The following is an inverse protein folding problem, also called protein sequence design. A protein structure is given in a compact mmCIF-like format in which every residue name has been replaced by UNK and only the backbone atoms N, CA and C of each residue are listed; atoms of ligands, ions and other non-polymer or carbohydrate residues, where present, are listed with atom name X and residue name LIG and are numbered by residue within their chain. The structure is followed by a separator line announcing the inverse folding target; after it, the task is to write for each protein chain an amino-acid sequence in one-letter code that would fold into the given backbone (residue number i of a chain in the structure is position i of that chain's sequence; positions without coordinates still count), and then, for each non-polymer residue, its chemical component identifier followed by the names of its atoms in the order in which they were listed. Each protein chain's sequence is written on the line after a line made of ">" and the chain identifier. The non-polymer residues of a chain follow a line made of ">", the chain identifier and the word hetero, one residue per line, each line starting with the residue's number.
data_IF_524130359825
#
_entry.id   IF_524130359825
#
_cell.length_a   1.000
_cell.length_b   1.000
_cell.length_c   1.000
_cell.angle_alpha   90.00
_cell.angle_beta   90.00
_cell.angle_gamma   90.00
#
_symmetry.space_group_name_H-M   'P 1'
#
loop_
_entity.id
_entity.type
_entity.pdbx_description
1 polymer ?
#
# COMPACT_ATOMS: atom_id res chain seq x y z
N UNK A 1 17.16 -21.10 4.36
CA UNK A 1 15.81 -20.51 3.68
C UNK A 1 16.66 -19.44 3.36
N UNK A 2 16.41 -19.22 1.94
CA UNK A 2 16.90 -18.74 0.97
C UNK A 2 17.20 -16.60 1.41
N UNK A 3 18.30 -16.58 2.02
CA UNK A 3 18.69 -14.61 2.30
C UNK A 3 18.56 -13.85 0.49
N UNK A 4 19.00 -14.54 -0.27
CA UNK A 4 19.31 -13.64 -1.44
C UNK A 4 18.35 -13.67 -2.05
N UNK A 5 17.24 -14.24 -2.43
CA UNK A 5 15.95 -14.56 -2.87
C UNK A 5 15.00 -13.80 -2.21
N UNK A 6 14.99 -13.01 -1.03
CA UNK A 6 14.41 -12.42 -0.32
C UNK A 6 14.59 -10.85 -0.34
N UNK A 7 16.06 -10.70 -0.62
CA UNK A 7 16.54 -9.26 -0.86
C UNK A 7 16.04 -8.82 -2.40
N UNK A 8 16.84 -9.39 -3.47
CA UNK A 8 15.96 -9.45 -4.55
C UNK A 8 14.56 -8.80 -4.67
N UNK A 9 13.84 -9.75 -4.38
CA UNK A 9 12.06 -9.67 -3.89
C UNK A 9 12.17 -8.07 -3.40
N UNK A 10 12.16 -7.83 -1.99
CA UNK A 10 12.90 -6.65 -1.59
C UNK A 10 12.86 -5.15 -2.28
N UNK A 11 13.95 -5.27 -3.32
CA UNK A 11 14.61 -4.37 -4.09
C UNK A 11 13.49 -3.83 -6.00
N UNK A 12 12.76 -5.41 -5.99
CA UNK A 12 11.87 -5.78 -7.04
C UNK A 12 10.82 -4.27 -6.93
N UNK A 13 10.29 -4.76 -5.57
CA UNK A 13 9.26 -4.58 -4.53
C UNK A 13 9.23 -2.90 -4.74
N UNK A 14 10.83 -2.23 -4.51
CA UNK A 14 11.01 -0.51 -4.06
C UNK A 14 11.50 -0.19 -5.39
N UNK A 15 11.08 -0.75 -6.91
CA UNK A 15 11.62 0.24 -8.19
C UNK A 15 10.76 1.07 -8.26
N UNK A 16 11.26 2.33 -7.47
CA UNK A 16 10.09 3.32 -7.95
C UNK A 16 9.67 3.44 -9.63
N UNK A 17 10.33 2.90 -10.40
CA UNK A 17 9.78 2.92 -11.62
C UNK A 17 8.36 2.06 -12.03
N UNK A 18 7.97 1.13 -11.01
CA UNK A 18 7.29 0.19 -11.05
C UNK A 18 6.11 0.50 -10.32
N UNK A 19 6.34 1.49 -9.46
CA UNK A 19 5.00 2.55 -8.93
C UNK A 19 4.26 3.45 -9.70
N UNK A 20 3.06 2.98 -9.89
CA UNK A 20 1.32 3.94 -10.87
C UNK A 20 0.10 4.13 -9.87
N UNK A 21 -0.24 5.08 -10.07
CA UNK A 21 -1.58 4.68 -8.90
C UNK A 21 -2.62 5.64 -10.70
N UNK A 22 -3.61 4.78 -10.58
CA UNK A 22 -4.28 5.26 -11.74
C UNK A 22 -5.71 5.94 -11.22
N UNK A 23 -5.54 6.35 -9.64
CA UNK A 23 -6.28 7.27 -8.80
C UNK A 23 -5.98 8.67 -9.37
N UNK A 24 -4.06 9.06 -9.31
CA UNK A 24 -3.90 10.50 -10.00
C UNK A 24 -2.52 9.84 -10.97
N UNK A 25 -3.44 9.85 -12.16
CA UNK A 25 -2.15 9.60 -13.03
C UNK A 25 -3.04 9.48 -14.65
N UNK A 26 -1.89 9.42 -15.57
CA UNK A 26 -2.50 9.60 -17.06
C UNK A 26 -1.53 8.39 -17.70
N UNK A 27 -2.29 8.05 -18.33
CA UNK A 27 -1.34 7.08 -19.09
C UNK A 27 -1.68 7.62 -20.91
N UNK A 28 -0.69 7.62 -21.64
CA UNK A 28 -0.82 7.76 -23.41
C UNK A 28 -1.32 6.50 -23.73
N UNK A 29 -2.71 7.18 -24.46
CA UNK A 29 -3.24 6.12 -25.34
C UNK A 29 -2.52 4.75 -26.20
N UNK A 30 -1.50 5.39 -26.88
CA UNK A 30 -0.58 3.76 -27.46
C UNK A 30 -0.12 3.36 -26.77
N UNK A 31 0.73 3.94 -25.40
CA UNK A 31 0.90 2.77 -24.73
C UNK A 31 -0.27 1.98 -23.65
N UNK A 32 -1.31 2.68 -23.71
CA UNK A 32 -2.28 1.37 -23.34
C UNK A 32 -2.87 0.76 -24.54
N UNK A 33 -3.10 0.74 -25.92
CA UNK A 33 -3.58 -0.01 -26.70
C UNK A 33 -2.55 -1.22 -26.99
N UNK A 34 -1.29 -0.37 -26.31
CA UNK A 34 -0.23 -1.54 -26.95
C UNK A 34 0.08 -2.83 -25.23
N UNK A 35 -0.17 -1.86 -23.96
CA UNK A 35 -0.22 -2.42 -23.24
C UNK A 35 -1.59 -2.35 -22.12
N UNK A 36 -2.23 -2.99 -22.50
CA UNK A 36 -3.64 -3.12 -21.31
C UNK A 36 -3.66 -3.02 -20.02
N UNK A 37 -4.56 -3.28 -19.13
CA UNK A 37 -4.36 -3.53 -17.84
C UNK A 37 -4.90 -4.82 -17.80
N UNK A 38 -4.42 -5.97 -17.29
CA UNK A 38 -4.79 -6.98 -17.21
C UNK A 38 -5.66 -7.17 -15.80
N UNK A 39 -6.82 -8.21 -16.31
CA UNK A 39 -7.70 -8.33 -15.20
C UNK A 39 -7.21 -9.53 -13.87
N UNK A 40 -6.98 -8.53 -13.02
CA UNK A 40 -6.63 -8.73 -11.20
C UNK A 40 -6.99 -8.01 -10.64
N UNK A 41 -7.60 -9.07 -9.21
CA UNK A 41 -8.27 -8.87 -8.59
C UNK A 41 -7.90 -7.66 -7.77
N UNK A 42 -6.22 -6.86 -8.10
CA UNK A 42 -5.82 -6.07 -6.91
C UNK A 42 -4.67 -5.73 -7.48
N UNK A 43 -4.33 -4.20 -7.21
CA UNK A 43 -3.25 -3.52 -7.92
C UNK A 43 -2.97 -3.44 -9.27
N UNK A 44 -4.07 -3.48 -10.44
CA UNK A 44 -4.00 -3.28 -11.47
C UNK A 44 -2.88 -2.18 -12.32
N UNK A 45 -3.06 -1.32 -11.39
CA UNK A 45 -2.12 0.23 -11.79
C UNK A 45 -0.54 -0.30 -11.37
N UNK A 46 -0.19 -1.20 -10.82
CA UNK A 46 1.04 -1.55 -10.19
C UNK A 46 1.48 -2.43 -11.34
N UNK A 47 0.78 -3.37 -11.79
CA UNK A 47 0.87 -4.44 -13.01
C UNK A 47 1.30 -3.64 -14.24
N UNK A 48 0.10 -2.59 -14.36
CA UNK A 48 0.25 -1.88 -16.28
C UNK A 48 1.47 -1.25 -16.07
N UNK A 49 2.17 -0.54 -14.48
CA UNK A 49 3.57 -0.04 -14.42
C UNK A 49 4.77 -0.94 -14.57
N UNK A 50 4.79 -2.10 -14.06
CA UNK A 50 5.41 -3.57 -14.49
C UNK A 50 5.69 -3.44 -15.99
N UNK A 51 4.49 -3.87 -16.50
CA UNK A 51 4.34 -4.51 -17.93
C UNK A 51 4.63 -2.80 -18.75
N UNK A 52 4.32 -1.90 -18.60
CA UNK A 52 4.90 -0.84 -19.12
C UNK A 52 6.60 -0.43 -19.17
N UNK A 53 7.16 -0.79 -18.21
CA UNK A 53 8.20 -0.09 -17.86
C UNK A 53 9.32 -1.36 -18.50
N UNK A 54 8.37 -2.76 -18.51
CA UNK A 54 8.90 -4.04 -19.37
C UNK A 54 9.03 -4.20 -20.59
N UNK A 55 8.12 -3.14 -21.51
CA UNK A 55 7.72 -3.13 -23.19
C UNK A 55 8.34 -1.71 -23.36
N UNK A 56 9.37 -1.03 -22.45
CA UNK A 56 10.28 0.12 -22.69
C UNK A 56 9.62 1.38 -23.07
N UNK A 57 8.47 1.59 -22.30
CA UNK A 57 7.75 2.92 -22.38
C UNK A 57 8.23 3.28 -20.93
N UNK A 58 8.38 4.97 -20.23
CA UNK A 58 8.77 5.27 -19.73
C UNK A 58 7.92 6.19 -18.80
N UNK A 59 8.24 6.74 -17.69
CA UNK A 59 7.27 7.49 -16.53
C UNK A 59 8.13 8.50 -16.23
N UNK A 60 7.12 9.16 -16.29
CA UNK A 60 7.19 10.78 -15.47
C UNK A 60 6.45 11.26 -14.12
N UNK A 61 7.04 11.79 -12.99
CA UNK A 61 6.28 12.49 -11.80
C UNK A 61 6.15 13.74 -12.46
N UNK A 62 4.82 13.83 -11.67
CA UNK A 62 4.53 15.85 -12.01
C UNK A 62 4.13 15.96 -10.53
N UNK A 63 4.92 17.00 -9.84
CA UNK A 63 5.00 17.43 -8.28
C UNK A 63 3.41 18.47 -8.16
N UNK A 64 3.10 18.79 -9.41
CA UNK A 64 1.90 19.73 -9.09
C UNK A 64 0.74 19.34 -9.68
N UNK A 65 0.73 18.10 -10.21
CA UNK A 65 -0.56 17.12 -10.20
C UNK A 65 -1.43 16.99 -8.95
N UNK A 66 -1.25 17.73 -8.23
CA UNK A 66 -2.38 17.24 -6.54
C UNK A 66 -4.03 17.28 -7.50
N UNK A 67 -4.24 16.36 -6.75
CA UNK A 67 -5.53 15.27 -5.65
C UNK A 67 -5.80 15.35 -4.64
N UNK A 68 -7.38 15.89 -4.51
CA UNK A 68 -8.11 15.35 -2.91
C UNK A 68 -8.39 14.45 -2.60
N UNK A 69 -7.92 13.80 -1.69
CA UNK A 69 -8.19 12.15 -1.71
C UNK A 69 -9.60 12.27 -0.71
N UNK A 70 -10.78 11.49 -0.91
CA UNK A 70 -11.85 11.79 -0.04
C UNK A 70 -12.56 10.80 0.93
N UNK A 71 -11.35 9.61 1.23
CA UNK A 71 -12.09 8.86 1.91
C UNK A 71 -11.91 8.75 3.51
N UNK A 72 -12.85 8.76 4.33
CA UNK A 72 -12.41 8.40 5.50
C UNK A 72 -13.23 7.21 5.90
N UNK A 73 -12.15 5.97 6.11
CA UNK A 73 -12.24 4.39 6.17
C UNK A 73 -12.33 4.55 7.72
N UNK A 74 -13.06 3.99 8.61
CA UNK A 74 -13.07 3.56 9.85
C UNK A 74 -11.60 3.08 10.34
N UNK A 75 -11.23 2.68 11.45
CA UNK A 75 -9.46 1.93 11.35
C UNK A 75 -10.05 0.19 10.74
N UNK A 76 -10.81 -0.61 11.33
CA UNK A 76 -11.32 -1.98 10.97
C UNK A 76 -11.42 -1.81 9.33
N UNK A 77 -11.88 -1.20 8.35
CA UNK A 77 -11.80 -0.99 6.97
C UNK A 77 -10.75 -0.54 6.75
N UNK A 78 -10.05 0.12 7.13
CA UNK A 78 -8.48 0.26 6.48
C UNK A 78 -7.23 -0.42 6.89
N UNK A 79 -8.01 -1.49 7.84
CA UNK A 79 -6.28 -2.52 8.41
C UNK A 79 -7.08 -3.31 7.05
N UNK A 80 -8.54 -3.82 6.59
CA UNK A 80 -8.64 -4.44 5.71
C UNK A 80 -8.34 -4.35 4.14
N UNK A 81 -7.97 -2.85 3.96
CA UNK A 81 -8.03 -2.20 2.64
C UNK A 81 -6.10 -2.68 2.61
N UNK A 82 -5.92 -2.00 3.58
CA UNK A 82 -4.17 -2.17 3.72
C UNK A 82 -3.26 -3.74 3.66
N UNK A 83 -4.84 -4.58 4.53
CA UNK A 83 -4.36 -5.93 3.63
C UNK A 83 -4.15 -6.48 2.62
N UNK A 84 -5.46 -6.31 1.68
CA UNK A 84 -5.51 -6.29 0.39
C UNK A 84 -4.36 -5.72 -0.39
N UNK A 85 -4.28 -4.31 -0.50
CA UNK A 85 -3.01 -3.54 -0.81
C UNK A 85 -1.50 -4.64 -0.71
N UNK A 86 -1.90 -4.56 0.48
CA UNK A 86 -0.11 -5.46 0.73
C UNK A 86 0.08 -6.95 0.41
N UNK A 87 -0.99 -7.42 0.41
CA UNK A 87 -1.23 -8.91 -0.31
C UNK A 87 -1.53 -8.59 -1.94
N UNK A 88 -1.56 -8.01 -2.69
CA UNK A 88 -1.48 -7.73 -3.93
C UNK A 88 -0.16 -7.41 -4.71
N UNK A 89 0.59 -6.39 -3.62
CA UNK A 89 2.03 -5.87 -3.98
C UNK A 89 2.96 -7.15 -3.26
N UNK A 90 2.67 -8.41 -2.87
CA UNK A 90 3.05 -8.65 -2.52
C UNK A 90 3.00 -10.49 -3.41
N UNK A 91 2.08 -10.30 -4.54
CA UNK A 91 1.31 -10.67 -6.04
C UNK A 91 2.16 -10.16 -7.08
N UNK A 92 2.20 -9.27 -7.07
CA UNK A 92 2.80 -8.43 -8.30
C UNK A 92 4.33 -8.36 -8.38
N UNK A 93 5.29 -7.79 -7.08
CA UNK A 93 6.08 -7.72 -6.39
C UNK A 93 6.96 -8.14 -6.34
N UNK A 94 6.56 -9.40 -4.99
CA UNK A 94 7.02 -10.23 -4.06
C UNK A 94 7.53 -9.29 -2.77
N UNK A 95 6.53 -8.12 -3.09
CA UNK A 95 6.70 -6.77 -2.16
C UNK A 95 6.41 -8.00 -0.03
N UNK A 96 7.72 -7.50 0.58
CA UNK A 96 7.50 -7.90 1.78
C UNK A 96 7.34 -7.05 3.12
N UNK A 97 6.39 -6.40 3.49
CA UNK A 97 6.59 -5.50 4.43
C UNK A 97 7.49 -6.04 5.87
N UNK A 98 8.41 -4.93 6.27
CA UNK A 98 9.58 -5.03 7.15
C UNK A 98 8.76 -5.06 8.38
N UNK A 99 8.89 -6.43 9.32
CA UNK A 99 8.28 -6.68 10.44
C UNK A 99 8.86 -6.83 11.84
N UNK A 100 8.10 -6.81 12.97
CA UNK A 100 8.16 -6.97 14.34
C UNK A 100 7.70 -5.55 15.24
N UNK A 101 7.27 -5.98 16.14
CA UNK A 101 6.48 -5.73 16.79
C UNK A 101 7.70 -3.96 17.04
N UNK A 102 8.49 -3.68 17.59
CA UNK A 102 9.58 -2.63 17.54
C UNK A 102 9.62 -1.73 16.68
N UNK A 103 9.42 -2.07 15.31
CA UNK A 103 9.38 -1.50 13.98
C UNK A 103 7.93 -0.74 13.98
N UNK A 104 6.79 -1.89 14.04
CA UNK A 104 5.36 -1.43 14.02
C UNK A 104 5.23 -0.02 15.01
N UNK A 105 6.15 -0.29 16.17
CA UNK A 105 5.47 0.39 17.26
C UNK A 105 6.40 2.29 16.69
N UNK A 106 7.88 1.82 16.21
CA UNK A 106 8.35 3.24 15.57
C UNK A 106 7.65 3.77 13.98
N UNK A 107 7.29 3.03 13.36
CA UNK A 107 6.43 3.34 12.40
C UNK A 107 4.89 4.48 12.93
N UNK A 108 4.55 4.07 13.79
CA UNK A 108 3.16 4.69 14.51
C UNK A 108 3.42 5.23 15.05
N UNK A 109 4.92 5.49 15.70
CA UNK A 109 5.11 6.85 16.64
C UNK A 109 5.89 7.87 15.80
N UNK A 110 6.36 7.49 14.86
CA UNK A 110 6.89 8.54 13.78
C UNK A 110 5.94 9.20 12.92
N UNK A 111 4.83 8.39 12.37
CA UNK A 111 3.21 9.07 11.76
C UNK A 111 2.56 9.96 12.59
N UNK A 112 2.52 9.37 13.73
CA UNK A 112 1.59 10.37 14.93
C UNK A 112 2.44 11.61 14.97
N UNK A 113 4.00 11.55 15.13
CA UNK A 113 4.47 12.64 15.42
C UNK A 113 4.68 13.63 14.39
N UNK A 114 4.87 13.29 13.05
CA UNK A 114 4.20 14.09 11.87
C UNK A 114 2.75 14.69 11.68
N UNK A 115 2.07 13.88 11.72
CA UNK A 115 0.34 14.46 12.56
C UNK A 115 0.39 15.37 13.06
N UNK A 116 1.27 15.49 14.68
CA UNK A 116 0.45 16.32 15.49
C UNK A 116 1.80 17.56 15.11
N UNK A 117 2.67 17.62 14.20
CA UNK A 117 3.86 18.32 13.88
C UNK A 117 2.71 19.32 12.78
N UNK A 118 2.23 18.47 11.78
CA UNK A 118 0.66 19.28 11.08
C UNK A 118 -0.18 20.47 11.85
N UNK A 119 -0.89 19.24 12.64
CA UNK A 119 -1.49 20.17 13.94
C UNK A 119 -0.92 21.26 14.25
N UNK A 120 0.00 20.89 15.21
CA UNK A 120 0.77 22.30 15.29
C UNK A 120 1.13 23.82 14.56
N UNK A 121 1.33 23.68 13.13
CA UNK A 121 1.77 24.50 12.14
C UNK A 121 0.38 24.70 11.83
N UNK A 122 -0.75 24.28 11.26
CA UNK A 122 -2.07 24.42 11.28
C UNK A 122 -2.76 25.35 12.80
N UNK A 123 -1.71 25.59 13.47
CA UNK A 123 -2.68 26.42 15.12
C UNK A 123 -3.53 25.34 15.40
N UNK A 124 -3.86 24.17 15.47
CA UNK A 124 -4.89 23.69 15.89
C UNK A 124 -4.90 23.90 17.45
N UNK A 125 -6.21 23.76 17.87
CA UNK A 125 -6.24 23.65 19.14
C UNK A 125 -5.97 22.50 20.48
N UNK A 126 -4.35 23.05 21.08
CA UNK A 126 -4.48 21.72 21.60
C UNK A 126 -5.42 20.91 22.96
N UNK A 127 -6.02 21.60 22.77
CA UNK A 127 -7.62 21.10 23.67
C UNK A 127 -8.28 20.25 23.37
N UNK A 128 -8.19 20.50 21.62
CA UNK A 128 -9.06 18.97 20.84
C UNK A 128 -8.10 18.20 19.85
N UNK A 129 -6.94 18.21 20.47
CA UNK A 129 -5.81 17.18 19.68
C UNK A 129 -6.17 15.36 20.33
N UNK A 130 -6.54 15.95 21.27
CA UNK A 130 -6.41 14.44 22.08
C UNK A 130 -7.14 13.48 21.04
N UNK A 131 -8.64 13.38 21.13
CA UNK A 131 -9.45 12.74 20.15
C UNK A 131 -8.93 12.40 18.55
N UNK A 132 -8.51 13.38 18.26
CA UNK A 132 -7.74 13.07 16.77
C UNK A 132 -6.64 12.33 16.98
N UNK A 133 -5.39 12.72 18.09
CA UNK A 133 -4.24 11.89 18.06
C UNK A 133 -4.64 10.44 18.60
N UNK A 134 -5.82 9.96 19.02
CA UNK A 134 -6.43 8.77 19.74
C UNK A 134 -6.72 8.14 17.91
N UNK A 135 -7.01 8.79 17.44
CA UNK A 135 -8.05 9.09 15.77
C UNK A 135 -6.55 8.36 14.94
N UNK A 136 -5.67 9.08 15.04
CA UNK A 136 -4.15 8.91 14.06
C UNK A 136 -3.74 7.54 14.95
N UNK A 137 -3.81 7.36 15.59
CA UNK A 137 -2.92 6.30 16.41
C UNK A 137 -3.62 4.85 15.74
N UNK A 138 -5.25 5.15 15.88
CA UNK A 138 -5.85 3.70 15.86
C UNK A 138 -5.66 3.71 14.20
N UNK A 139 -5.86 4.92 13.04
CA UNK A 139 -5.68 4.54 11.66
C UNK A 139 -4.21 4.41 11.63
N UNK A 140 -2.93 4.48 11.84
CA UNK A 140 -1.98 4.13 11.45
C UNK A 140 -1.03 2.98 12.14
N UNK A 141 -2.19 2.46 13.31
CA UNK A 141 -2.17 0.87 14.19
C UNK A 141 -2.69 0.05 12.89
N UNK A 142 -3.85 0.35 12.46
CA UNK A 142 -4.60 -0.52 11.63
C UNK A 142 -3.87 -0.13 10.30
N UNK A 143 -3.46 0.25 9.35
CA UNK A 143 -2.72 0.52 8.43
C UNK A 143 -1.47 -0.47 8.35
N UNK A 144 -0.33 -0.28 9.25
CA UNK A 144 0.67 -0.99 9.65
C UNK A 144 0.43 -2.46 9.77
N UNK A 145 -0.53 -3.20 10.76
CA UNK A 145 -0.67 -4.31 11.15
C UNK A 145 -1.71 -4.84 9.54
N UNK A 146 -2.12 -4.46 8.92
CA UNK A 146 -3.26 -4.66 7.60
C UNK A 146 -1.83 -5.03 6.99
N UNK A 147 -0.90 -4.28 6.49
CA UNK A 147 0.20 -4.40 5.51
C UNK A 147 1.39 -5.51 5.85
N UNK A 148 1.58 -5.25 7.03
CA UNK A 148 2.33 -6.46 7.71
C UNK A 148 1.51 -8.05 7.58
N UNK A 149 0.32 -7.80 7.89
CA UNK A 149 -0.07 -9.39 7.78
C UNK A 149 -0.65 -9.45 6.05
N UNK A 150 -1.21 -8.70 5.30
CA UNK A 150 -1.14 -8.37 3.98
C UNK A 150 0.14 -9.08 3.06
N UNK A 151 0.89 -8.57 3.73
CA UNK A 151 2.49 -8.81 2.62
C UNK A 151 2.78 -10.68 3.26
N UNK A 152 2.27 -11.06 3.87
CA UNK A 152 2.56 -12.36 4.59
C UNK A 152 1.07 -13.41 4.77
N UNK A 153 0.44 -13.10 3.72
CA UNK A 153 -1.18 -13.43 3.59
C UNK A 153 -0.72 -15.21 3.01
N UNK A 154 0.56 -15.39 2.37
CA UNK A 154 0.71 -16.92 2.41
C UNK A 154 1.20 -18.31 3.16
N UNK A 155 1.41 -17.14 4.71
CA UNK A 155 0.92 -17.89 5.96
C UNK A 155 -0.05 -17.87 6.64
N UNK A 156 -1.30 -17.31 6.28
CA UNK A 156 -2.65 -16.83 7.20
C UNK A 156 -3.17 -18.05 5.84
N UNK A 157 -3.95 -19.07 7.24
CA UNK A 157 -5.53 -20.08 6.72
C UNK A 157 -6.19 -19.30 5.93
N UNK A 158 -6.74 -20.11 4.73
CA UNK A 158 -7.50 -19.38 3.61
C UNK A 158 -8.97 -18.71 4.60
N UNK A 159 -9.35 -19.15 5.95
CA UNK A 159 -9.96 -18.44 6.55
C UNK A 159 -10.05 -17.34 7.06
N UNK A 160 -8.92 -16.54 7.39
CA UNK A 160 -8.47 -15.68 8.23
C UNK A 160 -8.35 -14.91 7.00
N UNK A 161 -7.76 -14.80 5.62
CA UNK A 161 -7.30 -14.22 4.30
C UNK A 161 -9.02 -13.60 3.77
N UNK A 162 -9.68 -14.26 4.15
CA UNK A 162 -11.74 -13.85 3.89
C UNK A 162 -12.09 -13.05 4.83
N UNK A 163 -11.33 -13.06 6.19
CA UNK A 163 -11.87 -12.11 7.52
C UNK A 163 -11.27 -10.69 7.25
N UNK A 164 -10.08 -10.75 6.73
CA UNK A 164 -8.63 -9.88 6.27
C UNK A 164 -9.32 -9.04 5.44
N UNK A 165 -9.63 -9.68 4.62
CA UNK A 165 -9.80 -9.49 2.81
C UNK A 165 -11.31 -8.55 2.86
N UNK A 166 -11.14 -7.27 2.56
CA UNK A 166 -12.51 -6.76 1.99
C UNK A 166 -13.61 -7.26 0.93
N UNK A 167 -12.81 -8.48 -0.01
CA UNK A 167 -13.56 -8.93 -1.35
C UNK A 167 -13.41 -10.45 -0.49
N UNK A 168 -13.36 -10.53 0.64
CA UNK A 168 -13.56 -11.92 1.41
C UNK A 168 -12.64 -12.91 0.44
N UNK A 169 -11.38 -12.46 -0.28
CA UNK A 169 -10.69 -13.41 -1.01
C UNK A 169 -9.72 -14.61 -0.25
N UNK A 170 -10.37 -15.88 -0.18
CA UNK A 170 -9.44 -16.83 0.28
C UNK A 170 -7.78 -17.23 -0.01
N UNK A 171 -8.03 -16.43 -1.40
CA UNK A 171 -6.47 -17.16 -2.49
C UNK A 171 -5.39 -16.20 -2.20
N UNK A 172 -4.41 -16.82 -2.47
CA UNK A 172 -3.08 -16.14 -2.65
C UNK A 172 -2.45 -16.44 -4.33
N UNK A 173 -2.20 -15.06 -4.90
CA UNK A 173 -1.82 -15.34 -6.43
C UNK A 173 -1.04 -14.86 -6.93
N UNK A 174 0.34 -14.86 -7.31
CA UNK A 174 1.42 -14.67 -7.15
C UNK A 174 1.59 -14.42 -8.86
N UNK A 175 1.80 -13.52 -9.14
CA UNK A 175 1.83 -12.50 -10.93
C UNK A 175 3.28 -12.45 -11.04
N UNK A 176 4.14 -13.72 -11.24
CA UNK A 176 5.06 -14.15 -12.02
C UNK A 176 5.57 -13.57 -13.33
#
# INVERSE_FOLDING_TARGET
>A
VDRAGDLSADRASRDRRAFFTNANGCVARGAWEQVPFRAVSYAEDQMLARDMMSAGWAKAYQPTAVVTHSHDYPPGRQLRRAFDESRALREVHGYRAHGGPARLALVVQREVRDDMGLLRREGFPLRRCFPVLLHSVAHHFARVVGATLGSRADRLPARVRRLLSLERRGGFDPQC
#
